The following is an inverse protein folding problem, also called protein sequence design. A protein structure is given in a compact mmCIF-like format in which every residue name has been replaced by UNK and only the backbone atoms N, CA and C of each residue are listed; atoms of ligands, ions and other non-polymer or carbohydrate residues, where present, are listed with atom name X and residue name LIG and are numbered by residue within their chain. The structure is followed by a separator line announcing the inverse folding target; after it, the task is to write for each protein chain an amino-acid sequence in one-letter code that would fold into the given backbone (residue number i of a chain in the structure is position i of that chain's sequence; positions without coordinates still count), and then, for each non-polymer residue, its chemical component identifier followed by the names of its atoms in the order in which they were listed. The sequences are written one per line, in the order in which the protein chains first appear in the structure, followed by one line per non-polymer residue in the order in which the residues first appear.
data_IF_466325844565
#
_entry.id   IF_466325844565
#
_cell.length_a   1.000
_cell.length_b   1.000
_cell.length_c   1.000
_cell.angle_alpha   90.00
_cell.angle_beta   90.00
_cell.angle_gamma   90.00
#
_symmetry.space_group_name_H-M   'P 1'
#
loop_
_entity.id
_entity.type
_entity.pdbx_description
1 polymer ?
#
# COMPACT_ATOMS: atom_id res chain seq x y z
N UNK A 1 12.16 62.47 -0.76
CA UNK A 1 11.23 61.06 -0.86
C UNK A 1 12.15 59.98 -1.55
N UNK A 2 12.67 59.45 -0.07
CA UNK A 2 13.58 57.70 -0.17
C UNK A 2 11.98 57.24 -0.92
N UNK A 3 12.14 56.60 -1.82
CA UNK A 3 11.87 55.11 -2.48
C UNK A 3 11.96 54.08 -2.08
N UNK A 4 10.84 53.89 -1.41
CA UNK A 4 10.51 52.62 -0.16
C UNK A 4 10.98 51.65 -1.44
N UNK A 5 12.15 50.94 -1.75
CA UNK A 5 12.57 49.80 -2.59
C UNK A 5 11.74 48.85 -1.76
N UNK A 6 10.54 47.95 -1.70
CA UNK A 6 10.07 46.92 -1.27
C UNK A 6 10.76 45.81 -1.95
N UNK A 7 11.93 45.23 -1.11
CA UNK A 7 12.86 44.51 -1.46
C UNK A 7 11.26 43.22 -1.71
N UNK A 8 11.34 42.48 -2.77
CA UNK A 8 10.64 41.11 -2.78
C UNK A 8 11.44 40.24 -2.37
N UNK A 9 10.50 39.63 -1.68
CA UNK A 9 11.14 37.99 -0.99
C UNK A 9 10.32 37.04 -1.91
N UNK A 10 11.53 36.18 -1.83
CA UNK A 10 11.62 35.38 -2.93
C UNK A 10 10.81 33.70 -2.24
N UNK A 11 10.27 33.47 -3.32
CA UNK A 11 9.50 32.34 -2.68
C UNK A 11 10.22 31.07 -3.42
N UNK A 12 10.73 29.83 -2.29
CA UNK A 12 10.43 28.51 -2.97
C UNK A 12 9.50 28.07 -2.12
N UNK A 13 9.52 26.66 -3.51
CA UNK A 13 8.91 25.54 -3.02
C UNK A 13 9.94 24.27 -2.86
N UNK A 14 9.66 23.63 -1.80
CA UNK A 14 10.31 22.35 -1.96
C UNK A 14 9.24 20.89 -1.68
N UNK A 15 9.17 19.82 -1.81
CA UNK A 15 8.68 18.58 -1.90
C UNK A 15 9.53 17.48 -1.65
N UNK A 16 9.29 17.23 0.04
CA UNK A 16 9.40 16.35 0.50
C UNK A 16 8.71 15.02 0.77
N UNK A 17 9.58 14.03 1.46
CA UNK A 17 8.54 13.25 1.69
C UNK A 17 9.42 12.42 3.10
N UNK A 18 8.30 11.82 3.59
CA UNK A 18 9.20 11.01 5.04
C UNK A 18 8.37 9.51 4.55
N UNK A 19 8.96 8.58 4.76
CA UNK A 19 8.32 7.21 5.23
C UNK A 19 7.75 7.21 6.57
N UNK A 20 6.70 6.70 6.42
CA UNK A 20 5.77 6.77 7.87
C UNK A 20 5.06 5.66 7.64
N UNK A 21 4.30 4.57 8.75
CA UNK A 21 3.82 3.81 9.37
C UNK A 21 2.46 4.08 9.85
N UNK A 22 1.23 3.87 9.49
CA UNK A 22 0.60 3.77 9.96
C UNK A 22 0.33 2.47 10.58
N UNK A 23 -0.32 2.50 11.94
CA UNK A 23 -0.18 1.64 13.00
C UNK A 23 -1.51 1.10 13.47
N UNK A 24 -2.30 2.19 12.51
CA UNK A 24 -3.88 2.19 13.54
C UNK A 24 -4.34 2.72 14.50
N UNK A 25 -5.43 3.00 14.42
CA UNK A 25 -6.47 4.28 15.62
C UNK A 25 -5.67 5.60 15.57
N UNK A 26 -5.45 5.83 13.93
CA UNK A 26 -4.84 7.28 13.37
C UNK A 26 -3.44 7.51 14.44
N UNK A 27 -3.05 6.47 14.63
CA UNK A 27 -1.34 6.64 14.98
C UNK A 27 -0.62 6.66 13.56
N UNK A 28 0.30 7.90 13.38
CA UNK A 28 1.05 7.41 12.69
C UNK A 28 3.09 7.89 13.34
N UNK A 29 3.73 6.72 12.28
CA UNK A 29 4.72 7.44 13.28
C UNK A 29 5.89 6.74 11.91
N UNK A 30 6.85 8.18 12.18
CA UNK A 30 8.04 8.04 10.79
C UNK A 30 8.80 6.84 11.07
N UNK A 31 9.35 5.68 10.06
CA UNK A 31 9.74 4.82 10.20
C UNK A 31 11.01 4.88 10.51
N UNK A 32 11.77 6.07 10.09
CA UNK A 32 13.22 6.39 10.09
C UNK A 32 13.24 7.87 11.06
N UNK A 33 12.90 8.23 11.82
CA UNK A 33 12.71 9.35 12.56
C UNK A 33 14.15 10.45 12.64
N UNK A 34 15.40 9.27 12.35
CA UNK A 34 16.88 9.80 12.50
C UNK A 34 17.64 10.21 11.19
N UNK A 35 16.70 9.71 9.91
CA UNK A 35 17.15 10.40 8.88
C UNK A 35 16.51 11.80 7.99
N UNK A 36 17.28 12.10 7.35
CA UNK A 36 16.54 13.63 6.86
C UNK A 36 15.03 12.49 5.60
N UNK A 37 14.68 13.70 5.46
CA UNK A 37 13.35 13.17 4.34
C UNK A 37 13.94 13.48 2.79
N UNK A 38 13.28 12.98 2.10
CA UNK A 38 13.81 13.13 0.74
C UNK A 38 13.25 13.97 0.25
N UNK A 39 14.12 14.55 -1.21
CA UNK A 39 13.80 15.56 -1.53
C UNK A 39 13.47 15.22 -2.76
N UNK A 40 12.32 15.87 -3.38
CA UNK A 40 11.74 15.19 -4.86
C UNK A 40 11.62 16.41 -5.53
N UNK A 41 11.17 17.70 -5.20
CA UNK A 41 11.47 18.89 -6.22
C UNK A 41 11.74 20.66 -4.90
N UNK A 42 12.76 21.24 -5.42
CA UNK A 42 13.04 22.52 -5.24
C UNK A 42 13.00 23.30 -6.16
N UNK A 43 12.36 24.55 -6.16
CA UNK A 43 12.01 25.37 -6.91
C UNK A 43 11.10 26.49 -6.55
N UNK A 44 11.38 27.49 -7.52
CA UNK A 44 10.56 28.73 -7.15
C UNK A 44 8.75 28.33 -7.64
N UNK A 45 8.48 27.20 -8.65
CA UNK A 45 7.32 26.94 -9.23
C UNK A 45 6.45 26.19 -8.10
N UNK A 46 5.52 26.90 -8.23
CA UNK A 46 4.35 26.30 -6.76
C UNK A 46 3.58 25.66 -7.07
N UNK A 47 3.08 25.72 -8.30
CA UNK A 47 2.32 24.94 -9.79
C UNK A 47 3.28 23.67 -9.88
N UNK A 48 4.30 24.10 -10.23
CA UNK A 48 4.92 23.03 -10.63
C UNK A 48 5.67 21.64 -9.08
N UNK A 49 5.84 22.48 -8.15
CA UNK A 49 6.04 21.49 -6.60
C UNK A 49 4.35 20.85 -6.90
N UNK A 50 3.34 21.31 -6.69
CA UNK A 50 1.80 20.87 -6.42
C UNK A 50 1.87 19.87 -7.60
N UNK A 51 2.39 19.55 -8.84
CA UNK A 51 1.39 18.61 -10.28
C UNK A 51 2.61 17.55 -9.51
N UNK A 52 4.10 17.48 -9.33
CA UNK A 52 5.01 16.78 -8.75
C UNK A 52 4.57 16.22 -7.67
N UNK A 53 3.93 16.14 -6.88
CA UNK A 53 3.60 15.57 -5.16
C UNK A 53 2.98 15.25 -5.67
N UNK A 54 1.89 15.62 -6.62
CA UNK A 54 0.03 14.33 -7.04
C UNK A 54 0.77 13.41 -8.13
N UNK A 55 1.40 13.59 -9.49
CA UNK A 55 2.05 12.93 -10.01
C UNK A 55 2.46 11.34 -8.73
N UNK A 56 3.80 12.41 -7.92
CA UNK A 56 4.48 11.03 -7.20
C UNK A 56 3.93 10.02 -6.49
N UNK A 57 2.46 10.93 -5.35
CA UNK A 57 1.59 10.62 -5.11
C UNK A 57 0.41 9.58 -5.29
N UNK A 58 0.04 9.71 -6.76
CA UNK A 58 -0.59 8.62 -7.60
C UNK A 58 -0.21 7.37 -7.86
N UNK A 59 1.20 7.42 -7.95
CA UNK A 59 2.36 6.41 -8.81
C UNK A 59 2.21 5.16 -7.80
N UNK A 60 1.54 4.83 -6.65
CA UNK A 60 1.56 4.34 -5.47
C UNK A 60 1.39 2.70 -5.48
N UNK A 61 0.26 2.34 -6.14
CA UNK A 61 -0.29 1.19 -6.29
C UNK A 61 0.46 0.11 -7.07
N UNK A 62 1.30 0.45 -8.05
CA UNK A 62 1.27 -0.02 -8.99
C UNK A 62 3.94 -0.22 -8.95
N UNK A 63 4.06 0.62 -7.71
CA UNK A 63 5.70 0.67 -7.64
C UNK A 63 5.63 0.29 -6.49
N UNK A 64 4.50 -0.45 -5.37
CA UNK A 64 5.25 -0.69 -3.85
C UNK A 64 5.22 -0.01 -3.07
N UNK A 65 4.96 1.37 -3.07
CA UNK A 65 5.09 2.48 -2.37
C UNK A 65 3.85 2.49 -1.27
N UNK A 66 3.03 1.59 -1.35
CA UNK A 66 2.36 1.53 0.29
C UNK A 66 2.18 -0.19 0.07
N UNK A 67 2.84 0.10 1.62
CA UNK A 67 3.14 -1.61 2.13
C UNK A 67 2.54 -2.35 3.32
N UNK A 68 1.94 -3.14 3.18
CA UNK A 68 1.26 -3.92 4.48
C UNK A 68 2.39 -4.04 5.01
N UNK A 69 2.82 -4.08 6.22
CA UNK A 69 3.73 -4.93 7.19
C UNK A 69 2.89 -5.47 8.64
N UNK A 70 3.64 -6.30 9.08
CA UNK A 70 3.27 -6.82 10.82
C UNK A 70 2.85 -5.55 11.61
N UNK A 71 3.40 -4.58 11.45
CA UNK A 71 3.30 -3.15 12.28
C UNK A 71 1.93 -2.44 11.82
N UNK A 72 1.69 -2.11 10.53
CA UNK A 72 1.15 -1.44 9.82
C UNK A 72 1.15 -1.40 8.99
N UNK A 73 0.56 0.29 8.13
CA UNK A 73 0.76 0.52 6.45
C UNK A 73 1.94 1.00 6.71
N UNK A 74 3.23 0.91 5.86
CA UNK A 74 3.80 1.77 5.36
C UNK A 74 4.04 2.81 3.70
N UNK A 75 4.37 3.51 4.42
CA UNK A 75 4.35 4.36 2.92
C UNK A 75 5.12 5.95 3.24
N UNK A 76 5.43 6.35 1.39
CA UNK A 76 5.78 7.54 2.12
C UNK A 76 4.44 9.16 2.25
N UNK A 77 4.51 9.60 3.08
CA UNK A 77 3.70 10.64 3.12
C UNK A 77 4.83 11.46 2.87
N UNK A 78 3.99 12.87 1.71
CA UNK A 78 4.71 13.78 1.03
C UNK A 78 3.90 15.05 1.62
N UNK A 79 4.84 16.10 1.53
CA UNK A 79 4.89 17.53 2.12
C UNK A 79 5.26 18.45 1.11
N UNK A 80 4.60 19.49 0.93
CA UNK A 80 4.87 20.38 -0.13
C UNK A 80 5.16 21.91 0.96
N UNK A 81 5.99 22.54 1.00
CA UNK A 81 6.43 23.56 1.70
C UNK A 81 6.74 25.09 1.13
N UNK A 82 6.25 26.12 1.44
CA UNK A 82 6.35 27.28 1.05
C UNK A 82 8.02 28.04 1.94
N UNK A 83 9.13 28.37 1.47
CA UNK A 83 9.98 28.52 1.84
C UNK A 83 10.02 30.20 1.46
N UNK A 84 10.00 31.50 2.59
CA UNK A 84 10.24 32.49 1.99
C UNK A 84 11.48 32.67 2.75
N UNK A 85 12.63 33.49 1.72
CA UNK A 85 14.13 33.50 1.05
C UNK A 85 14.19 35.13 1.32
N UNK A 86 14.73 36.24 1.88
CA UNK A 86 15.24 37.12 2.13
C UNK A 86 16.64 37.41 1.00
N UNK A 87 16.75 38.53 0.51
CA UNK A 87 17.43 38.89 -0.20
C UNK A 87 19.52 37.88 0.00
N UNK A 88 19.25 37.98 0.62
CA UNK A 88 20.75 37.10 0.72
C UNK A 88 20.27 35.39 0.62
N UNK A 89 19.32 35.28 0.39
CA UNK A 89 19.26 33.69 0.24
C UNK A 89 18.94 33.34 1.78
N UNK A 90 18.86 33.54 3.10
CA UNK A 90 18.42 33.01 4.18
C UNK A 90 16.96 33.13 4.42
N UNK A 91 16.62 31.74 4.96
CA UNK A 91 15.27 31.43 5.33
C UNK A 91 14.82 32.18 6.31
N UNK A 92 13.34 32.82 6.23
CA UNK A 92 12.90 33.87 6.87
C UNK A 92 11.27 33.27 7.08
N UNK A 93 10.67 32.22 6.68
CA UNK A 93 9.95 31.73 6.78
C UNK A 93 9.77 30.32 5.95
N UNK A 94 9.02 29.69 6.75
CA UNK A 94 8.41 28.19 6.34
C UNK A 94 7.06 28.18 6.65
N UNK A 95 6.03 27.61 5.49
CA UNK A 95 4.55 27.49 5.77
C UNK A 95 4.74 25.76 4.79
N UNK A 96 4.00 24.86 5.48
CA UNK A 96 3.24 24.00 4.65
C UNK A 96 2.27 23.73 4.44
N UNK A 97 2.08 24.04 2.77
CA UNK A 97 1.27 24.20 1.70
C UNK A 97 0.01 23.48 1.83
N UNK A 98 0.40 21.61 1.67
CA UNK A 98 -0.07 20.54 1.36
C UNK A 98 0.72 19.58 1.80
N UNK A 99 -0.37 18.65 2.28
CA UNK A 99 0.07 17.03 2.89
C UNK A 99 -0.88 16.24 1.17
N UNK A 100 0.19 15.41 1.31
CA UNK A 100 -0.24 14.18 0.83
C UNK A 100 0.07 12.99 1.20
N UNK A 101 -0.98 12.22 1.79
CA UNK A 101 -0.77 10.85 2.08
C UNK A 101 -1.49 9.85 0.81
N UNK A 102 -0.77 9.01 0.32
CA UNK A 102 -1.20 7.67 -0.39
C UNK A 102 -2.63 7.14 0.50
N UNK A 103 -2.34 7.21 1.53
CA UNK A 103 -3.32 6.48 2.26
C UNK A 103 -4.96 6.67 2.39
N UNK A 104 -4.57 8.06 1.84
CA UNK A 104 -6.53 8.52 2.05
C UNK A 104 -7.23 8.54 0.91
N UNK A 105 -5.93 7.53 -0.31
CA UNK A 105 -7.21 7.21 -1.64
C UNK A 105 -7.43 5.60 -1.06
N UNK A 106 -6.96 5.01 -0.22
CA UNK A 106 -7.40 3.62 0.23
C UNK A 106 -8.16 3.20 1.70
N UNK A 107 -9.11 4.02 2.04
CA UNK A 107 -9.64 4.22 3.63
C UNK A 107 -10.02 2.66 3.93
N UNK A 108 -10.29 1.91 3.82
CA UNK A 108 -10.60 0.93 3.58
C UNK A 108 -9.51 0.13 4.24
N UNK A 109 -7.93 0.28 3.85
CA UNK A 109 -7.12 -0.59 4.73
C UNK A 109 -7.32 0.37 5.71
N UNK A 110 -7.15 1.77 6.13
CA UNK A 110 -7.05 2.46 7.36
C UNK A 110 -8.09 1.76 8.51
N UNK A 111 -9.34 1.22 7.90
CA UNK A 111 -10.11 0.57 8.85
C UNK A 111 -9.89 -0.57 9.22
N UNK A 112 -8.97 -1.41 8.21
CA UNK A 112 -8.49 -2.79 8.81
C UNK A 112 -7.57 -2.40 9.77
N UNK A 113 -6.57 -1.45 9.60
CA UNK A 113 -5.54 -1.25 10.29
C UNK A 113 -5.83 -1.06 12.13
N UNK A 114 -7.15 -0.07 11.66
CA UNK A 114 -7.78 0.47 13.36
C UNK A 114 -8.23 -0.89 13.66
N UNK A 115 -9.32 -1.63 13.28
CA UNK A 115 -9.75 -3.18 13.52
C UNK A 115 -8.75 -4.10 14.38
N UNK A 116 -7.35 -4.06 13.63
CA UNK A 116 -6.68 -5.42 13.42
C UNK A 116 -5.93 -4.74 15.21
N UNK A 117 -5.65 -3.24 15.34
CA UNK A 117 -5.02 -2.57 16.54
C UNK A 117 -6.15 -3.05 17.50
N UNK A 118 -7.20 -2.55 17.70
CA UNK A 118 -8.19 -3.00 18.27
C UNK A 118 -8.55 -4.35 18.83
N UNK A 119 -8.33 -5.29 17.94
CA UNK A 119 -8.39 -6.68 18.35
C UNK A 119 -7.15 -7.21 18.76
N UNK A 120 -6.06 -6.49 18.96
CA UNK A 120 -4.51 -6.85 19.28
C UNK A 120 -4.03 -8.13 18.10
N UNK A 121 -4.13 -7.82 16.51
CA UNK A 121 -4.05 -8.87 16.18
C UNK A 121 -2.97 -7.89 15.01
N UNK A 122 -1.83 -8.99 14.45
CA UNK A 122 -1.47 -8.41 13.04
C UNK A 122 -2.19 -7.81 12.01
N UNK A 123 -1.84 -7.33 11.30
CA UNK A 123 -3.00 -6.66 10.16
C UNK A 123 -2.74 -7.83 9.33
N UNK A 124 -1.22 -8.38 8.64
CA UNK A 124 -1.78 -9.48 7.75
C UNK A 124 -2.48 -10.50 7.89
N UNK A 125 -2.63 -10.69 9.24
CA UNK A 125 -3.28 -11.56 10.11
C UNK A 125 -4.82 -11.22 10.22
N UNK A 126 -5.35 -10.02 10.61
CA UNK A 126 -6.58 -9.72 10.46
C UNK A 126 -7.27 -9.67 8.97
N UNK A 127 -6.71 -9.30 8.06
CA UNK A 127 -6.47 -8.99 7.04
C UNK A 127 -7.32 -10.69 5.90
N UNK A 128 -6.18 -11.77 6.44
CA UNK A 128 -6.05 -12.83 5.65
C UNK A 128 -7.38 -13.98 6.67
N UNK A 129 -7.24 -13.70 8.09
CA UNK A 129 -7.97 -14.41 8.77
C UNK A 129 -7.13 -15.60 9.15
N UNK A 130 -7.88 -16.72 9.43
CA UNK A 130 -6.84 -18.18 9.47
C UNK A 130 -7.22 -19.26 8.26
N UNK A 131 -5.80 -19.79 7.64
CA UNK A 131 -5.23 -20.43 6.69
C UNK A 131 -5.03 -21.80 7.33
N UNK A 132 -5.75 -22.44 6.39
CA UNK A 132 -5.92 -23.88 6.68
C UNK A 132 -6.00 -24.62 5.74
N UNK A 133 -4.65 -25.34 5.93
CA UNK A 133 -4.52 -26.33 4.55
C UNK A 133 -5.43 -27.80 4.39
N UNK A 134 -6.15 -27.73 3.58
CA UNK A 134 -7.25 -28.66 3.08
C UNK A 134 -6.93 -30.30 2.70
N UNK A 135 -6.14 -30.02 1.73
CA UNK A 135 -5.68 -31.25 0.89
C UNK A 135 -4.83 -31.12 -0.14
N UNK A 136 -4.37 -31.96 -0.60
CA UNK A 136 -3.33 -31.94 -1.86
C UNK A 136 -4.43 -32.77 -3.13
N UNK A 137 -3.88 -32.11 -4.10
CA UNK A 137 -4.56 -32.79 -5.66
C UNK A 137 -3.63 -33.08 -6.76
N UNK A 138 -3.76 -34.25 -7.20
CA UNK A 138 -2.59 -34.60 -8.13
C UNK A 138 -3.54 -34.46 -9.14
N UNK A 139 -2.97 -33.21 -10.41
CA UNK A 139 -3.66 -32.88 -11.79
C UNK A 139 -2.50 -33.08 -12.79
N UNK A 140 -2.86 -33.47 -14.13
CA UNK A 140 -1.82 -33.15 -14.84
C UNK A 140 -0.10 -33.38 -14.74
N UNK A 141 0.21 -34.44 -13.44
CA UNK A 141 1.62 -34.61 -13.38
C UNK A 141 1.72 -33.91 -12.42
N UNK A 142 1.04 -32.07 -11.87
CA UNK A 142 1.69 -31.21 -10.50
C UNK A 142 1.06 -31.33 -9.50
N UNK A 143 0.93 -31.47 -8.38
CA UNK A 143 0.84 -31.06 -6.77
C UNK A 143 0.34 -29.80 -6.75
N UNK A 144 -0.98 -29.91 -6.55
CA UNK A 144 -1.86 -28.61 -6.22
C UNK A 144 -2.39 -29.07 -4.68
N UNK A 145 -2.10 -27.63 -3.61
CA UNK A 145 -2.29 -27.59 -2.28
C UNK A 145 -4.00 -26.60 -2.17
N UNK A 146 -4.78 -27.21 -1.77
CA UNK A 146 -6.03 -26.75 -1.21
C UNK A 146 -5.96 -25.79 -0.37
N UNK A 147 -6.19 -24.45 -0.02
CA UNK A 147 -6.23 -24.02 1.12
C UNK A 147 -7.60 -23.70 1.94
N UNK A 148 -8.35 -22.78 2.54
CA UNK A 148 -9.34 -22.26 2.96
C UNK A 148 -8.18 -21.18 4.11
N UNK A 149 -9.17 -19.90 3.53
CA UNK A 149 -9.42 -19.05 4.27
C UNK A 149 -10.30 -19.22 5.35
N UNK A 150 -10.25 -18.61 6.51
CA UNK A 150 -11.53 -18.08 6.85
C UNK A 150 -11.80 -16.76 8.28
N UNK A 151 -12.48 -16.76 8.23
CA UNK A 151 -12.68 -15.45 8.92
C UNK A 151 -11.86 -14.23 8.51
N UNK A 152 -11.47 -14.21 7.43
CA UNK A 152 -10.66 -13.19 6.48
C UNK A 152 -11.88 -11.72 6.96
N UNK A 153 -11.17 -10.60 6.30
CA UNK A 153 -11.81 -9.17 6.45
C UNK A 153 -12.74 -9.02 5.19
N UNK A 154 -12.46 -10.00 4.38
CA UNK A 154 -13.24 -10.33 3.04
C UNK A 154 -14.43 -11.53 3.12
N UNK A 155 -15.01 -12.10 4.28
CA UNK A 155 -15.60 -13.20 4.04
C UNK A 155 -14.19 -14.64 4.42
N UNK A 156 -14.92 -15.80 3.81
CA UNK A 156 -13.89 -17.01 3.98
C UNK A 156 -13.82 -17.11 2.58
N UNK A 157 -12.59 -17.81 1.83
CA UNK A 157 -12.38 -18.02 0.57
C UNK A 157 -11.12 -18.78 0.34
N UNK A 158 -11.38 -19.21 -0.58
CA UNK A 158 -10.14 -20.88 -1.00
C UNK A 158 -9.35 -20.48 -1.71
N UNK A 159 -8.08 -21.21 -1.81
CA UNK A 159 -6.88 -20.36 -2.58
C UNK A 159 -6.41 -21.70 -2.81
N UNK A 160 -5.68 -21.91 -3.83
CA UNK A 160 -4.45 -23.22 -4.14
C UNK A 160 -3.28 -22.90 -4.86
N UNK A 161 -2.20 -23.53 -4.18
CA UNK A 161 -0.81 -23.46 -4.67
C UNK A 161 -0.44 -24.40 -5.64
N UNK A 162 0.51 -23.96 -6.94
CA UNK A 162 1.13 -25.08 -7.69
C UNK A 162 2.35 -25.41 -7.70
N UNK A 163 2.86 -26.79 -6.91
CA UNK A 163 3.92 -27.40 -6.45
C UNK A 163 4.59 -26.31 -5.15
N UNK A 164 3.54 -25.93 -4.19
CA UNK A 164 4.04 -24.81 -3.34
C UNK A 164 5.09 -23.56 -3.75
N UNK A 165 4.86 -22.99 -4.84
CA UNK A 165 5.28 -21.80 -5.85
C UNK A 165 4.51 -20.96 -5.56
N UNK A 166 3.78 -20.91 -6.34
CA UNK A 166 2.85 -19.42 -7.06
C UNK A 166 1.46 -19.83 -5.74
N UNK A 167 0.67 -18.81 -5.37
CA UNK A 167 -0.65 -19.18 -4.54
C UNK A 167 -1.99 -18.34 -5.58
N UNK A 168 -2.61 -19.09 -6.43
CA UNK A 168 -3.69 -18.78 -6.68
C UNK A 168 -5.06 -18.39 -5.95
N UNK A 169 -5.41 -16.78 -6.08
CA UNK A 169 -6.64 -16.57 -5.43
C UNK A 169 -7.59 -16.79 -6.90
N UNK A 170 -8.97 -16.79 -5.79
CA UNK A 170 -10.55 -16.16 -6.37
C UNK A 170 -10.31 -14.90 -6.94
N UNK A 171 -10.41 -14.39 -7.98
CA UNK A 171 -11.33 -12.86 -8.41
C UNK A 171 -11.92 -12.25 -7.68
N UNK A 172 -11.45 -10.65 -7.32
CA UNK A 172 -12.11 -10.32 -6.02
C UNK A 172 -12.73 -10.43 -4.63
N UNK A 173 -11.34 -12.18 -4.57
CA UNK A 173 -11.78 -12.82 -3.34
C UNK A 173 -13.27 -13.25 -3.19
N UNK A 174 -14.09 -13.69 -4.25
CA UNK A 174 -15.36 -14.63 -4.22
C UNK A 174 -15.06 -16.21 -3.83
N UNK A 175 -15.51 -16.18 -2.82
CA UNK A 175 -15.74 -17.79 -2.69
C UNK A 175 -16.26 -18.92 -3.61
N UNK A 176 -15.54 -19.02 -4.45
CA UNK A 176 -16.05 -20.82 -5.51
C UNK A 176 -16.39 -21.40 -4.52
N UNK A 177 -16.45 -21.81 -3.45
CA UNK A 177 -17.09 -22.55 -2.29
C UNK A 177 -16.07 -23.92 -2.44
N UNK A 178 -15.10 -24.00 -3.28
CA UNK A 178 -13.96 -25.13 -3.30
C UNK A 178 -13.42 -25.42 -1.88
N UNK A 179 -14.37 -26.42 -1.19
CA UNK A 179 -13.87 -27.07 0.17
C UNK A 179 -13.19 -28.27 0.21
N UNK A 180 -13.14 -29.06 -1.11
CA UNK A 180 -12.63 -30.21 -0.77
C UNK A 180 -11.59 -30.33 -2.31
N UNK A 181 -10.71 -31.94 -1.86
CA UNK A 181 -10.17 -31.85 -3.46
C UNK A 181 -10.49 -32.07 -4.66
N UNK A 182 -12.09 -32.68 -4.83
CA UNK A 182 -12.44 -33.10 -5.84
C UNK A 182 -12.81 -31.86 -7.04
N UNK A 183 -13.66 -30.81 -5.56
CA UNK A 183 -13.98 -29.48 -6.26
C UNK A 183 -13.05 -28.56 -6.52
N UNK A 184 -11.89 -28.50 -6.34
CA UNK A 184 -10.39 -27.99 -6.46
C UNK A 184 -10.08 -29.12 -8.21
N UNK A 185 -10.13 -29.83 -8.09
CA UNK A 185 -9.68 -31.18 -9.56
C UNK A 185 -10.65 -30.51 -10.53
N UNK A 186 -11.97 -30.19 -10.17
CA UNK A 186 -13.24 -29.99 -11.29
C UNK A 186 -12.81 -28.59 -11.95
N UNK A 187 -12.24 -27.71 -10.90
CA UNK A 187 -11.65 -26.28 -11.45
C UNK A 187 -10.67 -26.37 -12.02
N UNK A 188 -9.60 -26.95 -11.90
CA UNK A 188 -8.69 -27.30 -12.54
C UNK A 188 -8.70 -27.91 -13.99
N UNK A 189 -9.73 -28.84 -14.16
CA UNK A 189 -10.19 -29.32 -15.25
C UNK A 189 -11.11 -28.29 -16.28
N UNK A 190 -11.73 -27.43 -15.79
CA UNK A 190 -12.42 -26.51 -16.18
C UNK A 190 -11.75 -25.36 -16.86
N UNK A 191 -10.31 -24.78 -16.30
CA UNK A 191 -9.50 -23.93 -16.92
C UNK A 191 -10.16 -22.68 -16.45
N UNK A 192 -10.12 -21.93 -15.27
CA UNK A 192 -11.05 -20.86 -15.12
C UNK A 192 -10.12 -19.52 -15.21
N UNK A 193 -10.58 -18.83 -15.89
CA UNK A 193 -9.24 -17.34 -16.40
C UNK A 193 -9.29 -16.86 -15.11
N UNK A 194 -10.42 -16.56 -14.07
CA UNK A 194 -10.91 -15.89 -13.14
C UNK A 194 -9.77 -16.28 -12.20
N UNK A 195 -8.90 -17.15 -11.88
CA UNK A 195 -7.81 -17.58 -10.88
C UNK A 195 -6.50 -16.43 -11.39
N UNK A 196 -5.68 -15.78 -10.38
CA UNK A 196 -4.33 -14.93 -10.87
C UNK A 196 -3.50 -15.50 -10.21
N UNK A 197 -2.25 -15.50 -10.77
CA UNK A 197 -1.46 -15.97 -10.69
C UNK A 197 -0.21 -14.58 -10.26
N UNK A 198 0.68 -14.12 -9.09
CA UNK A 198 1.60 -13.17 -9.20
C UNK A 198 3.04 -13.84 -9.50
N UNK A 199 4.01 -13.39 -9.94
CA UNK A 199 5.37 -13.15 -10.40
C UNK A 199 6.16 -12.39 -9.92
N UNK A 200 5.53 -11.47 -8.82
CA UNK A 200 6.28 -10.42 -8.34
C UNK A 200 7.24 -10.88 -7.21
N UNK A 201 6.76 -11.08 -5.95
CA UNK A 201 7.58 -12.03 -5.07
C UNK A 201 7.33 -13.34 -4.50
N UNK A 202 8.59 -13.67 -3.47
CA UNK A 202 9.22 -15.09 -3.35
C UNK A 202 8.16 -15.66 -2.23
N UNK A 203 7.50 -14.73 -1.50
CA UNK A 203 6.74 -14.61 -0.16
C UNK A 203 4.84 -14.99 -0.66
N UNK A 204 4.87 -15.95 -0.27
CA UNK A 204 3.42 -16.45 -0.72
C UNK A 204 2.15 -16.11 -0.04
N UNK A 205 2.28 -14.87 1.57
CA UNK A 205 1.09 -14.10 2.05
C UNK A 205 1.16 -12.84 1.58
N UNK A 206 2.58 -11.84 1.10
CA UNK A 206 2.54 -10.94 0.65
C UNK A 206 1.72 -10.90 -0.42
N UNK A 207 2.19 -11.63 -1.38
CA UNK A 207 1.72 -12.10 -2.60
C UNK A 207 -0.31 -11.47 -2.53
N UNK A 208 -0.99 -12.03 -0.84
CA UNK A 208 -2.34 -11.88 -0.93
C UNK A 208 -2.50 -10.06 -0.78
N UNK A 209 -1.49 -9.15 -0.11
CA UNK A 209 -1.60 -8.35 0.31
C UNK A 209 -1.46 -7.04 -1.06
N UNK A 210 -0.43 -7.49 -1.60
CA UNK A 210 -0.21 -6.57 -3.08
C UNK A 210 -1.36 -6.77 -3.80
N UNK A 211 -2.15 -8.06 -3.88
CA UNK A 211 -3.56 -8.02 -4.97
C UNK A 211 -4.57 -7.34 -4.20
N UNK A 212 -4.80 -7.15 -2.94
CA UNK A 212 -6.02 -6.42 -1.93
C UNK A 212 -5.75 -5.30 -2.18
N UNK A 213 -4.87 -4.54 -2.36
CA UNK A 213 -4.45 -3.53 -3.27
C UNK A 213 -5.16 -3.38 -4.45
N UNK A 214 -4.82 -4.06 -5.65
CA UNK A 214 -4.65 -4.39 -7.22
C UNK A 214 -6.60 -4.47 -7.47
N UNK A 215 -7.58 -4.63 -7.08
CA UNK A 215 -8.80 -5.26 -6.81
C UNK A 215 -9.29 -3.81 -7.06
N UNK A 216 -9.96 -3.25 -6.24
CA UNK A 216 -10.01 -1.81 -6.13
C UNK A 216 -10.37 -0.73 -7.11
N UNK A 217 -10.21 -0.80 -8.32
CA UNK A 217 -10.05 0.21 -9.55
C UNK A 217 -10.93 -0.42 -10.65
#
# INVERSE_FOLDING_TARGET
MAEINQTADEKMYTVSSRETIYEGNGKDTDVNPLCDSDTWYEGAGRVEALRTVREYAADVRDTGKVEVCERGIVRNVFEVCETLLDEDGDVIGEDTIEIVDPLDRMPELREFADKADHCNCQLPSYITGECKWVDDVEFDGKCYRLYRFEHSAWGDFSAYTDNGSNLWLPAAFFDYGIKTADGLKEVLEAGRSEWWQDWQSDDEFDQIIYKLFAAEC
#
